data_IF_191950949363
#
_entry.id   IF_191950949363
#
_cell.length_a   1.000
_cell.length_b   1.000
_cell.length_c   1.000
_cell.angle_alpha   90.00
_cell.angle_beta   90.00
_cell.angle_gamma   90.00
#
_symmetry.space_group_name_H-M   'P 1'
#
loop_
_entity.id
_entity.type
_entity.pdbx_description
1 polymer ?
#
# COMPACT_ATOMS: atom_id res chain seq x y z
N UNK A 1 -12.57 18.73 2.07
CA UNK A 1 -11.43 17.98 1.50
C UNK A 1 -10.97 17.01 2.75
N UNK A 2 -10.23 15.78 2.61
CA UNK A 2 -9.35 14.87 3.66
C UNK A 2 -8.02 14.78 2.66
N UNK A 3 -6.92 15.25 3.56
CA UNK A 3 -5.74 14.72 3.01
C UNK A 3 -5.60 13.13 3.28
N UNK A 4 -5.02 12.63 2.11
CA UNK A 4 -4.54 10.87 2.37
C UNK A 4 -2.49 11.17 2.09
N UNK A 5 -1.83 10.92 3.12
CA UNK A 5 -0.67 10.07 2.72
C UNK A 5 -0.23 8.90 2.65
N UNK A 6 0.14 8.53 1.16
CA UNK A 6 0.41 7.45 0.68
C UNK A 6 2.34 7.83 0.80
N UNK A 7 2.20 6.53 1.45
CA UNK A 7 3.57 5.47 1.33
C UNK A 7 3.81 4.15 0.79
N UNK A 8 5.02 4.24 0.08
CA UNK A 8 5.08 3.03 -0.45
C UNK A 8 6.81 2.33 -0.22
N UNK A 9 6.96 1.21 -0.49
CA UNK A 9 8.63 0.62 -0.33
C UNK A 9 9.60 0.76 -1.68
N UNK A 10 10.42 1.43 -1.58
CA UNK A 10 11.30 1.35 -2.71
C UNK A 10 11.64 -0.47 -2.85
N UNK A 11 11.83 -0.46 -4.24
CA UNK A 11 12.34 -1.53 -4.68
C UNK A 11 14.14 -0.97 -5.16
N UNK A 12 15.00 -1.73 -4.72
CA UNK A 12 16.68 -1.80 -4.98
C UNK A 12 16.87 -2.28 -6.47
N UNK A 13 16.02 -2.03 -7.48
CA UNK A 13 16.09 -2.53 -8.95
C UNK A 13 16.43 -1.18 -9.98
N UNK A 14 17.23 -0.05 -9.62
CA UNK A 14 17.58 1.10 -10.40
C UNK A 14 16.75 2.38 -10.27
N UNK A 15 17.14 3.54 -10.11
CA UNK A 15 16.73 4.79 -9.89
C UNK A 15 15.42 4.78 -8.87
N UNK A 16 14.98 3.92 -8.57
CA UNK A 16 14.25 4.07 -7.52
C UNK A 16 14.25 4.46 -5.68
N UNK A 17 15.73 5.02 -5.38
CA UNK A 17 16.37 5.17 -4.19
C UNK A 17 15.32 6.16 -3.44
N UNK A 18 14.66 7.03 -3.45
CA UNK A 18 13.66 8.03 -2.33
C UNK A 18 12.43 6.88 -2.15
N UNK A 19 12.55 7.20 -0.77
CA UNK A 19 10.82 7.03 0.15
C UNK A 19 9.70 8.15 -0.83
N UNK A 20 8.76 7.38 -1.46
CA UNK A 20 8.02 7.65 -1.87
C UNK A 20 6.97 8.04 -1.19
N UNK A 21 6.77 9.26 -0.35
CA UNK A 21 5.43 9.70 0.40
C UNK A 21 4.95 10.72 -0.40
N UNK A 22 3.98 11.07 -1.09
CA UNK A 22 2.96 11.62 -1.60
C UNK A 22 1.58 12.56 -0.45
N UNK A 23 0.99 13.57 -0.54
CA UNK A 23 -0.37 13.81 0.05
C UNK A 23 -0.91 14.11 -0.99
N UNK A 24 -2.12 13.52 -1.15
CA UNK A 24 -2.96 13.69 -2.10
C UNK A 24 -4.13 14.40 -1.36
N UNK A 25 -4.84 15.66 -1.93
CA UNK A 25 -6.31 15.70 -1.37
C UNK A 25 -7.67 15.03 -2.44
N UNK A 26 -8.51 14.77 -1.63
CA UNK A 26 -9.63 13.88 -2.54
C UNK A 26 -10.76 14.49 -1.56
N UNK A 27 -11.96 14.55 -2.35
CA UNK A 27 -13.45 14.62 -1.43
C UNK A 27 -14.14 14.06 0.01
N UNK A 28 -14.59 14.73 0.57
CA UNK A 28 -15.47 14.15 1.66
C UNK A 28 -15.33 12.78 1.49
N UNK A 29 -16.54 12.59 1.04
CA UNK A 29 -16.71 10.89 0.47
C UNK A 29 -15.47 9.98 0.22
N UNK A 30 -14.65 10.32 -0.17
CA UNK A 30 -13.41 9.42 -0.50
C UNK A 30 -13.05 8.26 0.00
N UNK A 31 -13.03 7.17 -0.59
CA UNK A 31 -12.72 5.84 0.13
C UNK A 31 -11.29 5.32 -0.02
N UNK A 32 -10.66 4.33 0.49
CA UNK A 32 -9.18 3.28 0.18
C UNK A 32 -9.27 3.09 -0.95
N UNK A 33 -10.43 2.38 -1.97
CA UNK A 33 -10.72 2.36 -3.14
C UNK A 33 -10.69 3.12 -4.04
N UNK A 34 -10.67 4.71 -3.94
CA UNK A 34 -10.54 5.85 -5.02
C UNK A 34 -9.15 5.86 -4.63
N UNK A 35 -8.47 5.67 -3.59
CA UNK A 35 -7.05 5.62 -3.13
C UNK A 35 -6.00 5.12 -4.31
N UNK A 36 -6.48 3.73 -4.24
CA UNK A 36 -6.50 2.92 -4.77
C UNK A 36 -6.12 2.76 -6.50
N UNK A 37 -7.40 3.83 -6.94
CA UNK A 37 -7.54 3.97 -7.99
C UNK A 37 -6.55 4.65 -8.45
N UNK A 38 -6.96 6.01 -7.88
CA UNK A 38 -5.75 6.98 -8.46
C UNK A 38 -4.10 6.62 -8.17
N UNK A 39 -3.92 6.11 -7.80
CA UNK A 39 -2.27 5.29 -7.54
C UNK A 39 -1.84 4.49 -8.72
N UNK A 40 -2.88 3.54 -8.90
CA UNK A 40 -2.96 2.74 -10.45
C UNK A 40 -2.98 4.08 -11.69
N UNK A 41 -3.79 4.36 -11.90
CA UNK A 41 -4.17 5.44 -12.67
C UNK A 41 -2.82 6.71 -12.99
N UNK A 42 -2.63 6.81 -11.92
CA UNK A 42 -1.20 7.80 -12.22
C UNK A 42 0.24 7.38 -11.62
N UNK A 43 0.27 5.87 -12.05
CA UNK A 43 1.26 5.02 -12.46
C UNK A 43 2.19 5.22 -10.89
N UNK A 44 1.86 5.42 -9.88
CA UNK A 44 2.48 5.56 -8.16
C UNK A 44 3.52 4.72 -8.31
N UNK A 45 3.07 3.35 -8.15
CA UNK A 45 3.93 2.01 -8.26
C UNK A 45 4.99 2.07 -8.85
N UNK A 46 6.02 1.50 -8.20
CA UNK A 46 7.12 1.20 -9.48
C UNK A 46 7.12 0.35 -10.52
N UNK A 47 7.30 0.27 -11.53
CA UNK A 47 7.31 -0.32 -12.93
C UNK A 47 8.50 -1.19 -12.46
N UNK A 48 8.52 -3.01 -12.06
CA UNK A 48 9.67 -3.49 -12.66
C UNK A 48 9.43 -4.63 -12.97
N UNK A 49 10.73 -4.93 -13.94
CA UNK A 49 11.25 -5.94 -14.47
C UNK A 49 10.62 -7.18 -14.20
N UNK A 50 9.69 -7.82 -14.78
CA UNK A 50 8.70 -9.07 -14.31
C UNK A 50 7.62 -9.10 -13.30
N UNK A 51 7.01 -10.21 -13.00
CA UNK A 51 6.11 -10.26 -11.82
C UNK A 51 5.93 -9.73 -10.71
N UNK A 52 5.44 -8.93 -10.50
CA UNK A 52 5.33 -8.39 -8.78
C UNK A 52 3.99 -7.78 -8.53
N UNK A 53 4.04 -8.15 -7.05
CA UNK A 53 2.81 -8.23 -6.04
C UNK A 53 3.26 -6.64 -5.02
N UNK A 54 2.00 -6.10 -4.84
CA UNK A 54 2.33 -5.06 -4.04
C UNK A 54 1.14 -5.43 -2.87
N UNK A 55 1.05 -5.17 -1.57
CA UNK A 55 -0.20 -5.34 0.02
C UNK A 55 -0.44 -3.73 -0.37
N UNK A 56 -1.71 -3.70 -0.75
CA UNK A 56 -2.08 -2.21 0.06
C UNK A 56 -3.20 -2.40 1.34
N UNK A 57 -2.39 -1.28 1.73
CA UNK A 57 -2.64 -1.50 3.94
C UNK A 57 -3.26 -0.19 3.91
N UNK A 58 -4.46 -0.94 4.83
CA UNK A 58 -4.81 0.51 5.13
C UNK A 58 -5.77 0.31 6.32
N UNK A 59 -5.86 1.37 7.44
CA UNK A 59 -6.40 1.52 8.80
C UNK A 59 -5.57 2.41 9.45
N UNK A 60 -4.79 2.41 10.70
CA UNK A 60 -4.31 3.31 11.55
C UNK A 60 -3.08 3.29 11.06
N UNK A 61 -2.39 4.88 11.11
CA UNK A 61 -1.32 5.35 11.03
C UNK A 61 -0.83 6.64 11.79
N UNK A 62 0.59 6.70 11.84
CA UNK A 62 0.52 7.65 13.21
C UNK A 62 2.04 8.68 11.90
N UNK A 63 1.69 9.99 11.88
CA UNK A 63 2.54 10.64 10.81
C UNK A 63 3.32 11.31 11.54
N UNK A 64 4.81 10.90 11.55
CA UNK A 64 5.90 11.39 12.26
C UNK A 64 6.63 12.56 10.77
N UNK A 65 6.49 13.60 11.52
CA UNK A 65 6.46 15.16 10.92
C UNK A 65 8.08 15.63 11.09
N UNK A 66 8.84 15.49 10.43
CA UNK A 66 10.32 16.07 10.23
C UNK A 66 10.44 17.43 9.28
N UNK A 67 11.57 18.25 9.23
CA UNK A 67 11.21 19.59 8.24
C UNK A 67 11.07 19.51 6.87
N UNK A 68 12.01 18.61 6.35
CA UNK A 68 11.47 18.39 4.79
C UNK A 68 10.78 16.99 4.32
N UNK A 69 9.88 16.38 4.97
CA UNK A 69 9.16 15.65 4.84
C UNK A 69 8.45 15.14 5.78
N UNK A 70 7.34 14.03 5.78
CA UNK A 70 6.40 13.31 7.00
C UNK A 70 7.21 11.83 6.38
N UNK A 71 6.40 11.03 7.20
CA UNK A 71 6.52 9.82 7.20
C UNK A 71 5.65 9.00 7.99
N UNK A 72 4.84 8.22 7.24
CA UNK A 72 3.53 7.44 7.31
C UNK A 72 4.13 5.97 8.26
N UNK A 73 3.81 5.72 9.38
CA UNK A 73 3.89 4.53 10.05
C UNK A 73 2.84 3.80 10.35
N UNK A 74 2.80 2.85 9.83
CA UNK A 74 1.50 2.10 10.60
C UNK A 74 1.52 1.59 11.55
N UNK A 75 0.21 1.40 12.15
CA UNK A 75 0.05 1.16 13.46
C UNK A 75 -0.78 -0.51 13.47
N UNK A 76 -1.90 -0.24 13.02
CA UNK A 76 -2.88 -1.26 12.92
C UNK A 76 -3.72 -0.97 11.50
N UNK A 77 -2.79 -1.85 10.58
CA UNK A 77 -3.69 -1.44 9.07
C UNK A 77 -3.76 -3.67 8.94
N UNK A 78 -4.34 -3.21 7.67
CA UNK A 78 -4.86 -4.61 7.14
C UNK A 78 -4.65 -4.39 6.20
N UNK A 79 -4.25 -5.45 4.95
CA UNK A 79 -4.28 -5.97 3.85
C UNK A 79 -5.65 -5.58 2.95
N UNK A 80 -6.25 -4.95 2.67
CA UNK A 80 -7.39 -4.12 1.49
C UNK A 80 -7.40 -4.77 0.48
N UNK A 81 -6.04 -4.44 -0.35
CA UNK A 81 -6.17 -5.10 -1.46
C UNK A 81 -4.75 -5.94 -1.61
N UNK A 82 -4.38 -6.78 -2.70
CA UNK A 82 -3.22 -7.36 -3.45
C UNK A 82 -3.21 -6.62 -4.53
N UNK A 83 -1.92 -5.95 -5.41
CA UNK A 83 -1.78 -5.25 -6.34
C UNK A 83 -0.83 -6.13 -7.28
N UNK A 84 -1.26 -6.64 -8.71
CA UNK A 84 -0.09 -7.54 -9.07
C UNK A 84 0.00 -6.30 -10.43
N UNK A 85 1.61 -6.98 -10.54
CA UNK A 85 1.96 -6.48 -12.17
C UNK A 85 1.91 -7.52 -13.11
N UNK A 86 1.35 -8.19 -13.71
CA UNK A 86 1.73 -9.62 -14.45
C UNK A 86 2.77 -9.11 -15.67
N UNK A 87 3.15 -7.97 -16.18
CA UNK A 87 3.97 -7.29 -17.15
C UNK A 87 4.33 -5.53 -16.66
N UNK A 88 4.87 -5.61 -17.74
CA UNK A 88 4.94 -4.03 -17.48
C UNK A 88 4.10 -2.86 -17.78
N UNK A 89 3.69 -2.39 -16.75
CA UNK A 89 2.85 -1.30 -16.73
C UNK A 89 1.36 -1.96 -16.84
N UNK A 90 1.42 -3.10 -16.57
CA UNK A 90 -0.14 -3.29 -16.84
C UNK A 90 -0.48 -4.02 -15.17
N UNK A 91 -1.58 -3.20 -14.85
CA UNK A 91 -1.76 -3.58 -13.54
C UNK A 91 -3.10 -4.53 -13.01
N UNK A 92 -3.19 -5.45 -12.25
CA UNK A 92 -4.67 -5.42 -11.68
C UNK A 92 -4.49 -6.00 -10.00
N UNK A 93 -5.61 -5.11 -9.41
CA UNK A 93 -5.85 -4.93 -8.29
C UNK A 93 -7.27 -6.17 -7.94
N UNK A 94 -6.50 -7.13 -6.88
CA UNK A 94 -7.56 -8.13 -6.29
C UNK A 94 -8.36 -7.66 -4.52
N UNK A 95 -8.86 -7.12 -4.73
CA UNK A 95 -9.89 -6.74 -3.60
C UNK A 95 -9.94 -8.05 -2.44
N UNK A 96 -9.06 -7.43 -1.07
CA UNK A 96 -9.43 -8.55 -0.16
C UNK A 96 -10.25 -8.25 0.82
N UNK A 97 -10.40 -7.18 1.17
CA UNK A 97 -11.24 -6.74 1.85
C UNK A 97 -12.37 -5.68 1.51
N UNK A 98 -13.40 -5.92 0.24
CA UNK A 98 -14.27 -4.73 -0.48
C UNK A 98 -14.72 -3.97 0.93
N UNK A 99 -15.19 -4.32 1.85
CA UNK A 99 -15.78 -3.49 3.16
C UNK A 99 -14.85 -2.36 3.39
N UNK A 100 -13.27 -2.22 3.80
CA UNK A 100 -12.64 -1.48 4.12
C UNK A 100 -12.11 -0.91 2.36
N UNK A 101 -12.24 -1.15 1.26
CA UNK A 101 -11.91 -0.35 0.28
C UNK A 101 -12.97 0.64 0.33
N UNK A 102 -14.16 0.23 0.16
CA UNK A 102 -15.49 1.29 -0.18
C UNK A 102 -15.86 1.70 1.68
N UNK A 103 -15.61 1.89 2.59
CA UNK A 103 -15.83 2.60 3.80
C UNK A 103 -15.04 4.15 3.26
N UNK A 104 -16.08 5.37 3.36
CA UNK A 104 -15.62 6.39 3.26
C UNK A 104 -14.67 6.78 4.65
N UNK A 105 -13.26 7.54 4.49
CA UNK A 105 -12.34 7.46 5.41
C UNK A 105 -12.98 8.15 6.53
N UNK A 106 -13.95 9.35 6.40
CA UNK A 106 -14.75 10.24 7.25
C UNK A 106 -15.75 9.59 8.00
N UNK A 107 -15.95 8.37 7.97
CA UNK A 107 -16.81 6.89 8.37
C UNK A 107 -15.65 6.01 9.61
N UNK A 108 -14.54 6.21 9.44
CA UNK A 108 -13.66 5.36 10.25
C UNK A 108 -12.81 6.78 11.08
N UNK A 109 -13.53 7.64 11.97
CA UNK A 109 -12.24 8.39 13.07
C UNK A 109 -10.77 7.59 13.37
N UNK A 110 -11.36 6.33 13.25
CA UNK A 110 -10.22 6.31 14.46
C UNK A 110 -9.30 5.36 13.03
N UNK A 111 -9.07 5.43 12.23
CA UNK A 111 -8.22 5.66 10.64
C UNK A 111 -7.42 7.22 11.13
N UNK A 112 -7.90 7.96 11.47
CA UNK A 112 -7.73 9.33 11.31
C UNK A 112 -6.00 10.14 11.80
N UNK A 113 -4.92 9.82 10.91
CA UNK A 113 -3.62 10.05 11.87
C UNK A 113 -3.35 12.11 12.33
N UNK A 114 -4.70 12.38 11.74
CA UNK A 114 -4.39 14.12 12.34
C UNK A 114 -5.87 14.49 11.64
N UNK A 115 -6.05 15.51 12.27
CA UNK A 115 -7.50 16.30 11.88
C UNK A 115 -7.72 16.13 10.04
N UNK A 116 -8.35 15.25 9.54
CA UNK A 116 -9.07 15.40 8.45
C UNK A 116 -7.62 14.81 7.38
N UNK A 117 -7.11 13.93 8.44
CA UNK A 117 -5.34 13.56 7.64
C UNK A 117 -5.48 12.08 7.68
N UNK A 118 -5.42 11.37 6.71
CA UNK A 118 -5.42 10.05 6.76
C UNK A 118 -4.36 9.28 6.23
N UNK A 119 -4.10 7.57 6.51
CA UNK A 119 -2.68 7.58 5.34
C UNK A 119 -3.18 5.95 4.85
N UNK A 120 -2.09 5.68 3.85
CA UNK A 120 -2.21 4.17 3.22
C UNK A 120 -0.65 3.79 3.03
N UNK A 121 -0.76 2.36 2.66
CA UNK A 121 0.96 2.09 2.38
C UNK A 121 0.68 0.86 1.09
N UNK A 122 1.87 1.31 0.46
CA UNK A 122 2.27 0.06 -0.58
C UNK A 122 2.83 -0.76 -0.14
N UNK A 123 2.85 -1.76 0.42
CA UNK A 123 4.05 -2.72 0.92
C UNK A 123 4.64 -3.45 0.15
N UNK A 124 5.84 -3.55 -0.50
CA UNK A 124 6.25 -4.65 -1.51
C UNK A 124 6.38 -6.29 -1.33
N UNK A 125 5.77 -7.03 -2.03
CA UNK A 125 5.46 -7.90 -1.32
C UNK A 125 5.82 -9.06 -2.01
N UNK A 126 6.35 -8.84 -2.95
CA UNK A 126 7.76 -9.52 -3.64
C UNK A 126 8.59 -9.70 -3.59
N UNK A 127 10.02 -10.51 -3.11
CA UNK A 127 10.89 -10.00 -2.31
C UNK A 127 11.71 -10.01 -3.94
N UNK A 128 11.47 -9.61 -5.19
CA UNK A 128 11.76 -10.06 -6.90
C UNK A 128 11.61 -11.50 -7.18
N UNK A 129 10.89 -11.75 -6.50
CA UNK A 129 10.91 -13.45 -7.12
C UNK A 129 9.24 -14.04 -6.89
N UNK A 130 8.61 -14.82 -7.86
CA UNK A 130 7.36 -15.36 -8.21
C UNK A 130 8.00 -16.73 -7.15
N UNK A 131 6.90 -16.74 -6.11
CA UNK A 131 7.36 -17.93 -5.32
C UNK A 131 6.02 -19.22 -5.85
N UNK A 132 7.07 -20.70 -6.68
CA UNK A 132 5.91 -21.57 -6.76
C UNK A 132 5.58 -22.21 -5.32
N UNK A 133 4.39 -22.52 -5.64
CA UNK A 133 3.48 -23.20 -4.52
C UNK A 133 4.20 -23.87 -3.13
N UNK A 134 5.19 -24.93 -3.86
CA UNK A 134 5.88 -25.39 -2.71
C UNK A 134 6.77 -24.42 -2.37
N UNK A 135 7.24 -23.47 -2.92
CA UNK A 135 8.43 -22.31 -1.99
C UNK A 135 7.31 -21.75 -0.72
N UNK A 136 6.54 -21.42 -1.01
CA UNK A 136 5.34 -20.67 -0.34
C UNK A 136 4.92 -21.32 0.92
N UNK A 137 4.32 -22.75 0.42
CA UNK A 137 4.39 -23.57 1.55
C UNK A 137 5.56 -23.84 2.16
N UNK A 138 6.75 -24.19 2.13
CA UNK A 138 7.96 -24.49 2.81
C UNK A 138 8.15 -23.03 4.08
N UNK A 139 8.10 -22.08 3.43
CA UNK A 139 8.19 -20.31 4.06
C UNK A 139 7.10 -20.70 5.12
N UNK A 140 5.74 -21.03 4.75
CA UNK A 140 4.91 -21.11 5.68
C UNK A 140 4.61 -21.70 6.98
N UNK A 141 5.72 -23.04 6.89
CA UNK A 141 5.50 -24.04 7.27
C UNK A 141 6.98 -24.15 7.69
N UNK A 142 7.60 -22.95 8.60
CA UNK A 142 8.68 -23.34 9.32
C UNK A 142 8.85 -24.69 9.70
N UNK A 143 10.09 -25.15 9.42
CA UNK A 143 10.29 -26.65 10.27
C UNK A 143 10.49 -26.45 11.78
N UNK A 144 9.28 -27.25 11.93
CA UNK A 144 9.52 -27.16 13.65
C UNK A 144 10.31 -28.21 13.91
N UNK A 145 11.75 -28.04 14.26
CA UNK A 145 12.88 -28.65 14.36
C UNK A 145 13.27 -28.83 16.14
N UNK A 146 12.08 -29.55 16.44
CA UNK A 146 12.69 -30.24 18.19
C UNK A 146 14.06 -29.75 18.72
#
# INVERSE_FOLDING_TARGET
MITVFLDRDSVAMGDDIDPHVVAWQFDDGATPGDVLVRALAEHYLANVAGEVAWAYEVGTFTLDRYPDFIAPRAQQTVTAAAVLQPGPGRWAALPLRRRVLEQPFLDRPDWAAGDREFAVNFHYASEGQVLDLPSLTSRLRPNRHS
#
